data_IF_014358783773
#
_entry.id   IF_014358783773
#
_cell.length_a   1.000
_cell.length_b   1.000
_cell.length_c   1.000
_cell.angle_alpha   90.00
_cell.angle_beta   90.00
_cell.angle_gamma   90.00
#
_symmetry.space_group_name_H-M   'P 1'
#
loop_
_entity.id
_entity.type
_entity.pdbx_description
1 polymer ?
#
# COMPACT_ATOMS: atom_id res chain seq x y z
N UNK A 1 30.25 38.53 -15.01
CA UNK A 1 28.28 38.44 -14.87
C UNK A 1 28.79 37.26 -14.00
N UNK A 2 27.50 37.71 -13.12
CA UNK A 2 27.37 36.82 -11.66
C UNK A 2 26.72 35.28 -12.23
N UNK A 3 27.08 34.49 -11.15
CA UNK A 3 26.32 33.57 -11.20
C UNK A 3 25.25 33.01 -11.02
N UNK A 4 24.42 34.05 -10.02
CA UNK A 4 22.98 34.11 -10.37
C UNK A 4 22.12 34.43 -11.12
N UNK A 5 22.90 35.00 -11.84
CA UNK A 5 21.61 35.27 -13.52
C UNK A 5 22.12 34.57 -14.09
N UNK A 6 23.15 33.40 -14.59
CA UNK A 6 23.29 32.07 -15.05
C UNK A 6 22.64 31.21 -14.19
N UNK A 7 21.70 30.64 -13.29
CA UNK A 7 21.19 30.35 -12.38
C UNK A 7 19.58 30.43 -12.83
N UNK A 8 19.51 32.20 -12.82
CA UNK A 8 17.71 32.18 -12.88
C UNK A 8 17.73 31.78 -14.80
N UNK A 9 18.66 31.87 -15.26
CA UNK A 9 18.63 31.48 -17.12
C UNK A 9 18.35 30.46 -17.39
N UNK A 10 19.15 29.23 -16.46
CA UNK A 10 19.11 28.18 -16.72
C UNK A 10 17.65 27.65 -15.99
N UNK A 11 17.13 27.58 -14.98
CA UNK A 11 16.11 27.44 -13.88
C UNK A 11 14.32 28.07 -15.16
N UNK A 12 14.96 29.34 -15.79
CA UNK A 12 13.68 30.31 -16.79
C UNK A 12 13.58 29.27 -17.95
N UNK A 13 14.53 28.79 -18.75
CA UNK A 13 14.75 27.11 -19.88
C UNK A 13 14.37 26.02 -19.74
N UNK A 14 14.41 25.82 -18.35
CA UNK A 14 14.37 24.27 -18.16
C UNK A 14 12.44 24.45 -17.70
N UNK A 15 11.99 25.76 -16.99
CA UNK A 15 10.16 25.69 -16.77
C UNK A 15 9.87 25.59 -18.04
N UNK A 16 10.54 26.64 -18.98
CA UNK A 16 10.13 26.50 -20.25
C UNK A 16 10.11 25.74 -21.30
N UNK A 17 10.90 24.23 -21.00
CA UNK A 17 10.99 23.33 -21.93
C UNK A 17 9.95 22.50 -21.31
N UNK A 18 9.85 22.41 -19.89
CA UNK A 18 8.74 20.71 -19.04
C UNK A 18 7.63 21.87 -19.32
N UNK A 19 7.13 22.87 -19.68
CA UNK A 19 5.95 23.48 -20.15
C UNK A 19 5.61 23.20 -21.83
N UNK A 20 6.50 23.67 -22.62
CA UNK A 20 6.46 23.15 -23.84
C UNK A 20 6.25 21.41 -23.79
N UNK A 21 6.91 20.78 -23.40
CA UNK A 21 6.73 19.11 -22.88
C UNK A 21 5.21 18.74 -23.30
N UNK A 22 4.57 19.33 -21.70
CA UNK A 22 3.25 19.05 -21.43
C UNK A 22 2.39 19.84 -22.57
N UNK A 23 2.80 20.78 -22.74
CA UNK A 23 2.00 21.01 -23.61
C UNK A 23 1.87 20.17 -25.11
N UNK A 24 3.22 19.65 -25.46
CA UNK A 24 3.09 18.79 -26.99
C UNK A 24 2.44 17.60 -26.41
N UNK A 25 2.47 16.99 -25.11
CA UNK A 25 1.63 15.88 -25.22
C UNK A 25 0.31 16.13 -24.26
N UNK A 26 -0.70 17.01 -24.33
CA UNK A 26 -1.65 17.81 -23.83
C UNK A 26 -2.84 16.69 -23.85
N UNK A 27 -3.19 16.17 -25.31
CA UNK A 27 -3.86 15.61 -25.51
C UNK A 27 -4.14 13.72 -24.98
N UNK A 28 -2.75 13.16 -25.23
CA UNK A 28 -2.36 11.80 -24.18
C UNK A 28 -2.57 12.26 -22.69
N UNK A 29 -2.22 13.37 -22.16
CA UNK A 29 -2.26 13.38 -20.76
C UNK A 29 -3.93 13.39 -20.60
N UNK A 30 -4.50 14.14 -21.05
CA UNK A 30 -6.02 14.54 -21.62
C UNK A 30 -7.15 13.32 -21.40
N UNK A 31 -6.18 12.37 -22.22
CA UNK A 31 -7.00 11.01 -22.55
C UNK A 31 -6.34 9.68 -21.14
N UNK A 32 -5.45 9.70 -20.59
CA UNK A 32 -5.20 9.53 -19.15
C UNK A 32 -6.32 9.82 -17.98
N UNK A 33 -6.50 11.05 -18.07
CA UNK A 33 -7.07 12.14 -17.00
C UNK A 33 -8.16 11.56 -17.03
N UNK A 34 -9.05 11.87 -18.45
CA UNK A 34 -10.54 10.90 -18.77
C UNK A 34 -10.36 9.33 -17.77
N UNK A 35 -9.54 8.40 -18.51
CA UNK A 35 -9.70 7.38 -18.51
C UNK A 35 -9.55 6.73 -16.87
N UNK A 36 -8.72 7.80 -16.19
CA UNK A 36 -9.12 7.55 -14.77
C UNK A 36 -10.62 8.28 -14.07
N UNK A 37 -10.61 9.32 -14.61
CA UNK A 37 -11.79 9.84 -14.11
C UNK A 37 -13.63 8.62 -14.34
N UNK A 38 -12.74 7.72 -15.23
CA UNK A 38 -13.96 6.99 -15.46
C UNK A 38 -14.18 5.73 -14.93
N UNK A 39 -12.89 5.71 -14.80
CA UNK A 39 -12.36 4.17 -13.96
C UNK A 39 -12.41 4.02 -12.24
N UNK A 40 -12.14 5.41 -12.03
CA UNK A 40 -12.35 5.67 -10.09
C UNK A 40 -14.17 5.23 -10.42
N UNK A 41 -15.36 5.69 -10.40
CA UNK A 41 -16.47 5.65 -10.21
C UNK A 41 -17.01 4.30 -10.12
N UNK A 42 -16.33 3.68 -11.12
CA UNK A 42 -16.54 1.92 -11.30
C UNK A 42 -15.65 0.99 -10.29
N UNK A 43 -14.44 1.18 -9.82
CA UNK A 43 -13.79 1.04 -9.05
C UNK A 43 -14.15 0.95 -7.91
N UNK A 44 -14.76 2.33 -7.00
CA UNK A 44 -15.56 2.81 -6.00
C UNK A 44 -16.49 2.06 -6.16
N UNK A 45 -17.80 1.66 -6.94
CA UNK A 45 -19.07 1.04 -6.73
C UNK A 45 -18.68 0.01 -6.69
N UNK A 46 -18.03 -0.89 -7.61
CA UNK A 46 -17.61 -2.58 -6.94
C UNK A 46 -17.51 -2.82 -5.37
N UNK A 47 -16.30 -1.61 -5.14
CA UNK A 47 -15.82 -2.27 -3.62
C UNK A 47 -16.87 -1.99 -2.88
N UNK A 48 -17.61 -1.01 -2.75
CA UNK A 48 -18.77 -0.39 -2.14
C UNK A 48 -19.67 -1.53 -2.07
N UNK A 49 -20.28 -2.23 -3.24
CA UNK A 49 -20.70 -3.36 -3.43
C UNK A 49 -20.32 -5.01 -2.54
N UNK A 50 -19.19 -4.65 -2.93
CA UNK A 50 -18.44 -6.23 -2.34
C UNK A 50 -18.42 -6.02 -0.58
N UNK A 51 -18.29 -4.03 -0.38
CA UNK A 51 -18.28 -4.39 1.03
C UNK A 51 -19.35 -4.13 2.04
N UNK A 52 -20.27 -3.73 1.10
CA UNK A 52 -22.10 -3.94 1.71
C UNK A 52 -22.18 -5.43 1.91
N UNK A 53 -21.90 -5.95 0.83
CA UNK A 53 -22.52 -7.78 0.74
C UNK A 53 -21.10 -8.25 2.26
N UNK A 54 -20.01 -8.06 2.26
CA UNK A 54 -19.41 -9.17 3.24
C UNK A 54 -19.90 -8.08 4.44
N UNK A 55 -19.99 -6.78 4.87
CA UNK A 55 -21.09 -6.35 5.95
C UNK A 55 -22.29 -7.15 6.33
N UNK A 56 -23.43 -7.36 5.25
CA UNK A 56 -24.14 -8.04 5.40
C UNK A 56 -24.37 -9.79 5.99
N UNK A 57 -23.41 -10.19 5.23
CA UNK A 57 -23.25 -11.41 5.92
C UNK A 57 -22.52 -11.48 6.79
N UNK A 58 -21.98 -10.47 7.27
CA UNK A 58 -21.55 -10.41 8.34
C UNK A 58 -22.18 -10.05 9.97
N UNK A 59 -23.02 -9.26 9.61
CA UNK A 59 -23.68 -8.02 10.46
C UNK A 59 -25.43 -8.63 10.59
N UNK A 60 -25.85 -9.39 9.46
CA UNK A 60 -26.82 -9.82 9.33
C UNK A 60 -27.84 -8.57 9.06
N UNK A 61 -27.48 -6.92 9.35
CA UNK A 61 -28.06 -6.30 8.58
C UNK A 61 -28.02 -5.41 7.11
N UNK A 62 -29.10 -5.59 6.41
CA UNK A 62 -28.71 -5.07 5.21
C UNK A 62 -28.14 -4.19 4.56
N UNK A 63 -27.23 -4.70 3.85
CA UNK A 63 -25.88 -4.23 2.98
C UNK A 63 -25.72 -2.70 3.33
N UNK A 64 -26.88 -2.12 2.21
CA UNK A 64 -27.05 -0.33 1.75
C UNK A 64 -26.92 0.07 3.39
N UNK A 65 -27.23 -0.29 4.63
CA UNK A 65 -26.45 0.77 5.70
C UNK A 65 -25.11 1.07 5.93
N UNK A 66 -24.27 0.11 5.21
CA UNK A 66 -22.12 0.27 5.21
C UNK A 66 -22.24 1.40 4.19
N UNK A 67 -21.29 2.34 4.63
CA UNK A 67 -20.88 2.86 3.97
C UNK A 67 -19.80 2.80 4.44
N UNK A 68 -18.74 3.04 2.58
CA UNK A 68 -17.08 2.99 2.96
C UNK A 68 -16.38 3.55 1.25
N UNK A 69 -15.49 4.52 1.96
CA UNK A 69 -14.72 4.73 1.07
C UNK A 69 -13.69 4.11 0.60
N UNK A 70 -13.08 3.77 -0.79
CA UNK A 70 -11.92 3.34 -1.43
C UNK A 70 -10.54 4.03 -1.02
N UNK A 71 -11.06 5.21 -1.30
CA UNK A 71 -10.01 6.61 -1.25
C UNK A 71 -8.46 6.47 -0.74
N UNK A 72 -8.28 5.99 0.35
CA UNK A 72 -7.36 5.70 1.02
C UNK A 72 -6.42 4.48 0.33
N UNK A 73 -7.58 3.15 0.26
CA UNK A 73 -6.65 1.94 -0.73
C UNK A 73 -6.63 2.63 -2.07
N UNK A 74 -6.94 3.30 -2.48
CA UNK A 74 -6.76 3.75 -4.32
C UNK A 74 -5.36 4.83 -4.36
N UNK A 75 -5.77 5.33 -3.23
CA UNK A 75 -4.36 6.68 -2.98
C UNK A 75 -2.72 5.78 -2.89
N UNK A 76 -3.01 4.50 -2.19
CA UNK A 76 -2.35 3.78 -1.40
C UNK A 76 -2.25 3.11 -2.78
N UNK A 77 -2.45 2.41 -3.84
CA UNK A 77 -2.26 1.88 -4.86
C UNK A 77 -1.70 2.73 -6.21
N UNK A 78 -1.75 4.13 -5.81
CA UNK A 78 -1.37 5.30 -6.93
C UNK A 78 0.17 5.22 -6.47
N UNK A 79 0.29 5.39 -5.17
CA UNK A 79 1.68 5.51 -4.56
C UNK A 79 2.74 4.23 -5.16
N UNK A 80 1.94 3.32 -4.77
CA UNK A 80 2.33 1.89 -5.58
C UNK A 80 2.72 2.07 -6.89
N UNK A 81 2.10 2.33 -7.62
CA UNK A 81 2.48 2.43 -9.53
C UNK A 81 3.62 3.71 -9.58
N UNK A 82 3.61 4.45 -8.88
CA UNK A 82 3.79 5.40 -9.23
C UNK A 82 5.76 5.21 -8.94
N UNK A 83 5.95 4.36 -7.83
CA UNK A 83 7.28 4.14 -6.95
C UNK A 83 8.09 2.56 -7.99
N UNK A 84 7.00 2.20 -8.47
CA UNK A 84 7.65 1.14 -9.72
C UNK A 84 7.83 1.78 -11.11
N UNK A 85 7.11 2.84 -11.68
CA UNK A 85 7.57 3.49 -12.71
C UNK A 85 8.41 3.93 -12.78
N UNK A 86 8.94 4.63 -11.26
CA UNK A 86 10.25 5.54 -10.78
C UNK A 86 11.41 4.53 -10.68
N UNK A 87 11.46 2.96 -10.64
CA UNK A 87 12.33 2.07 -10.29
C UNK A 87 12.83 1.64 -11.49
N UNK A 88 11.72 1.63 -12.46
CA UNK A 88 12.77 1.31 -13.86
C UNK A 88 13.13 2.03 -14.45
N UNK A 89 12.98 3.55 -14.35
CA UNK A 89 13.31 4.07 -14.85
C UNK A 89 14.84 4.34 -14.91
N UNK A 90 15.74 4.38 -13.98
CA UNK A 90 17.42 3.75 -14.09
C UNK A 90 17.72 2.89 -15.24
N UNK A 91 16.70 1.86 -15.84
CA UNK A 91 16.83 0.79 -16.88
C UNK A 91 16.86 1.38 -18.29
N UNK A 92 15.82 1.73 -18.23
CA UNK A 92 15.40 2.70 -19.15
C UNK A 92 16.47 3.13 -19.53
N UNK A 93 16.75 4.64 -18.65
CA UNK A 93 17.45 6.22 -19.23
C UNK A 93 18.94 5.05 -19.71
N UNK A 94 19.81 4.17 -18.70
CA UNK A 94 21.12 3.50 -19.05
C UNK A 94 20.56 2.70 -20.91
N UNK A 95 19.44 2.11 -20.84
CA UNK A 95 19.37 1.68 -22.46
C UNK A 95 19.45 2.48 -23.31
N UNK A 96 18.47 3.33 -22.89
CA UNK A 96 18.79 4.93 -23.94
C UNK A 96 19.79 5.19 -24.63
N UNK A 97 20.78 5.84 -23.01
CA UNK A 97 22.07 6.14 -23.66
C UNK A 97 23.12 5.24 -24.74
N UNK A 98 22.78 3.87 -24.31
CA UNK A 98 23.52 3.11 -24.79
C UNK A 98 22.96 2.99 -26.33
N UNK A 99 22.00 2.88 -26.79
CA UNK A 99 21.33 2.61 -28.08
C UNK A 99 21.92 3.91 -28.98
N UNK A 100 21.68 5.11 -28.28
CA UNK A 100 22.58 6.24 -28.97
C UNK A 100 24.43 6.14 -29.01
N UNK A 101 24.82 5.17 -28.36
CA UNK A 101 26.38 5.40 -28.29
C UNK A 101 26.97 6.48 -27.37
N UNK A 102 26.36 6.69 -26.88
CA UNK A 102 26.12 7.61 -25.36
C UNK A 102 26.67 7.83 -24.25
N UNK A 103 26.76 6.10 -23.69
CA UNK A 103 26.90 5.25 -22.45
C UNK A 103 28.61 5.70 -21.75
N UNK A 104 28.81 6.93 -20.94
CA UNK A 104 29.77 6.98 -20.55
C UNK A 104 29.78 6.27 -19.05
N UNK A 105 31.19 6.51 -18.73
CA UNK A 105 30.99 5.60 -17.15
C UNK A 105 30.46 6.78 -16.15
N UNK A 106 30.30 7.93 -16.49
CA UNK A 106 29.08 9.30 -15.42
C UNK A 106 27.82 8.70 -15.66
N UNK A 107 27.48 8.16 -16.47
CA UNK A 107 26.13 7.78 -16.95
C UNK A 107 25.72 6.69 -16.05
N UNK A 108 26.55 6.13 -16.26
CA UNK A 108 26.30 4.36 -15.79
C UNK A 108 26.41 4.49 -14.55
N UNK A 109 26.99 5.15 -14.02
CA UNK A 109 27.45 5.56 -12.22
C UNK A 109 26.30 6.03 -11.81
N UNK A 110 25.36 7.49 -12.90
CA UNK A 110 24.36 7.92 -12.26
C UNK A 110 22.98 6.94 -12.45
N UNK A 111 22.84 6.09 -13.20
CA UNK A 111 21.83 5.08 -13.39
C UNK A 111 22.02 4.09 -12.26
N UNK A 112 23.19 3.53 -11.62
CA UNK A 112 23.15 2.69 -10.75
C UNK A 112 22.94 3.41 -9.22
N UNK A 113 23.28 4.84 -9.05
CA UNK A 113 23.18 5.45 -7.75
C UNK A 113 21.04 5.97 -8.04
N UNK A 114 20.78 5.75 -9.24
CA UNK A 114 19.35 5.96 -9.11
C UNK A 114 18.85 4.82 -8.64
N UNK A 115 19.02 3.44 -9.47
CA UNK A 115 18.59 2.26 -8.99
C UNK A 115 18.98 2.50 -7.59
N UNK A 116 19.93 2.44 -6.89
CA UNK A 116 19.75 1.87 -5.36
C UNK A 116 19.05 2.90 -4.66
N UNK A 117 19.05 4.44 -4.87
CA UNK A 117 17.78 5.25 -4.39
C UNK A 117 16.58 4.53 -4.45
N UNK A 118 16.20 4.29 -5.72
CA UNK A 118 15.25 3.66 -6.08
C UNK A 118 14.55 2.47 -5.41
N UNK A 119 15.49 1.64 -5.28
CA UNK A 119 15.76 0.76 -4.82
C UNK A 119 15.09 0.40 -3.17
N UNK A 120 15.99 1.53 -2.78
CA UNK A 120 15.62 1.72 -1.04
C UNK A 120 14.16 1.78 -1.09
N UNK A 121 13.75 2.62 -1.85
CA UNK A 121 12.14 3.27 -1.92
C UNK A 121 11.47 2.26 -1.77
N UNK A 122 11.22 1.32 -2.65
CA UNK A 122 10.80 0.08 -2.68
C UNK A 122 10.61 -0.85 -1.76
N UNK A 123 12.48 -0.99 -0.69
CA UNK A 123 11.98 -1.79 0.74
C UNK A 123 11.62 -1.03 1.39
N UNK A 124 11.27 -0.23 1.32
CA UNK A 124 11.09 0.88 2.48
C UNK A 124 9.07 0.33 2.39
N UNK A 125 8.72 0.51 1.37
CA UNK A 125 7.28 -0.01 0.76
C UNK A 125 7.21 -1.65 1.26
N UNK A 126 8.16 -2.15 1.07
CA UNK A 126 8.08 -3.67 1.58
C UNK A 126 8.56 -3.73 2.89
N UNK A 127 8.91 -2.92 3.21
CA UNK A 127 8.88 -3.16 5.17
C UNK A 127 7.18 -2.74 5.71
N UNK A 128 7.01 -1.97 4.95
CA UNK A 128 5.42 -1.69 5.25
C UNK A 128 4.31 -2.63 4.96
N UNK A 129 4.71 -3.23 4.24
CA UNK A 129 3.87 -4.22 3.40
C UNK A 129 4.22 -5.69 4.44
N UNK A 130 5.44 -5.60 4.44
CA UNK A 130 5.49 -6.99 5.16
C UNK A 130 5.00 -7.03 6.85
N UNK A 131 4.81 -5.70 7.22
CA UNK A 131 4.46 -5.61 8.93
C UNK A 131 2.87 -5.81 8.58
N UNK A 132 2.17 -5.49 7.43
CA UNK A 132 1.08 -5.68 7.04
C UNK A 132 0.43 -6.84 7.00
N UNK A 133 1.23 -8.20 5.96
CA UNK A 133 1.50 -9.35 6.03
C UNK A 133 1.55 -10.15 7.30
N UNK A 134 2.21 -9.65 8.37
CA UNK A 134 2.67 -10.04 9.23
C UNK A 134 1.65 -10.19 10.38
N UNK A 135 0.65 -8.99 10.74
CA UNK A 135 -0.72 -8.78 11.43
C UNK A 135 -1.60 -9.68 10.83
N UNK A 136 -1.74 -9.91 9.70
CA UNK A 136 -2.86 -10.44 9.14
C UNK A 136 -2.94 -12.43 9.03
N UNK A 137 -1.24 -12.82 9.29
CA UNK A 137 -0.75 -14.17 9.33
C UNK A 137 -0.44 -14.66 10.84
N UNK A 138 0.10 -13.56 12.03
CA UNK A 138 0.56 -14.51 12.80
C UNK A 138 -0.74 -15.02 13.57
N UNK A 139 -2.20 -15.11 13.45
CA UNK A 139 -2.96 -16.36 14.15
C UNK A 139 -3.33 -17.35 13.05
N UNK A 140 -2.63 -17.25 11.95
CA UNK A 140 -3.58 -18.12 11.22
C UNK A 140 -3.17 -19.89 11.61
N UNK A 141 -1.43 -19.79 11.79
CA UNK A 141 -0.86 -20.55 12.46
C UNK A 141 0.44 -20.99 13.08
N UNK A 142 1.14 -22.06 14.10
CA UNK A 142 2.19 -21.76 15.10
C UNK A 142 3.24 -21.20 14.28
N UNK A 143 3.31 -21.61 12.79
CA UNK A 143 4.79 -21.36 12.15
C UNK A 143 4.55 -20.49 11.30
N UNK A 144 4.02 -19.50 11.15
CA UNK A 144 3.85 -18.35 10.89
C UNK A 144 3.90 -17.33 12.18
N UNK A 145 3.44 -17.69 12.97
CA UNK A 145 3.24 -17.18 14.61
C UNK A 145 5.23 -17.36 14.76
N UNK A 146 5.62 -18.62 14.75
CA UNK A 146 7.20 -18.30 15.19
C UNK A 146 8.11 -17.46 14.29
N UNK A 147 7.71 -17.35 12.91
CA UNK A 147 8.14 -16.62 11.89
C UNK A 147 7.75 -14.67 12.57
N UNK A 148 6.87 -14.74 12.75
CA UNK A 148 6.45 -13.16 13.13
C UNK A 148 7.41 -12.91 14.50
N UNK A 149 7.23 -13.93 15.64
CA UNK A 149 8.27 -13.53 16.66
C UNK A 149 9.69 -13.49 16.31
N UNK A 150 10.46 -14.09 15.48
CA UNK A 150 11.98 -14.05 15.31
C UNK A 150 11.63 -12.61 14.49
N UNK A 151 10.97 -12.16 13.41
CA UNK A 151 11.51 -10.63 12.79
C UNK A 151 10.98 -10.03 13.71
N UNK A 152 9.90 -9.81 14.70
CA UNK A 152 9.31 -8.89 15.98
C UNK A 152 10.58 -8.90 16.81
N UNK A 153 11.02 -9.87 16.72
CA UNK A 153 12.52 -9.65 17.95
C UNK A 153 13.55 -9.11 17.45
N UNK A 154 13.97 -9.19 15.64
CA UNK A 154 15.09 -8.71 15.10
C UNK A 154 14.98 -7.49 14.09
N UNK A 155 13.42 -6.62 14.82
CA UNK A 155 12.67 -5.67 13.72
C UNK A 155 13.79 -4.90 13.06
N UNK A 156 14.76 -4.09 14.06
CA UNK A 156 16.14 -3.10 12.67
C UNK A 156 16.61 -4.11 11.78
N UNK A 157 16.68 -5.45 12.15
CA UNK A 157 17.84 -6.31 11.09
C UNK A 157 16.93 -6.89 10.06
N UNK A 158 15.97 -7.01 10.32
CA UNK A 158 14.60 -7.14 9.40
C UNK A 158 14.29 -6.02 7.98
N UNK A 159 13.97 -4.94 9.08
CA UNK A 159 14.30 -3.24 8.54
C UNK A 159 15.25 -3.16 6.56
N UNK A 160 16.38 -3.65 7.58
CA UNK A 160 17.64 -3.15 7.05
C UNK A 160 17.59 -4.32 5.85
N UNK A 161 17.32 -5.72 6.36
CA UNK A 161 17.31 -6.68 5.24
C UNK A 161 16.48 -6.28 4.06
N UNK A 162 15.26 -6.12 3.79
CA UNK A 162 14.65 -5.66 3.52
C UNK A 162 14.66 -4.58 2.57
N UNK A 163 14.97 -3.44 2.87
CA UNK A 163 15.48 -2.21 2.39
C UNK A 163 17.53 -2.98 1.09
N UNK A 164 17.67 -3.61 1.81
CA UNK A 164 18.77 -4.22 0.98
C UNK A 164 18.45 -4.71 -0.46
N UNK A 165 17.61 -5.59 0.20
CA UNK A 165 17.19 -6.29 -0.93
C UNK A 165 17.11 -5.60 -2.12
N UNK A 166 15.53 -4.00 -1.75
CA UNK A 166 15.00 -3.62 -2.65
C UNK A 166 15.90 -3.25 -3.37
N UNK A 167 17.00 -2.88 -3.10
CA UNK A 167 18.30 -2.08 -3.68
C UNK A 167 18.70 -2.74 -5.02
N UNK A 168 18.89 -3.82 -4.37
CA UNK A 168 19.67 -5.17 -5.05
C UNK A 168 18.61 -5.52 -6.65
N UNK A 169 17.29 -5.43 -6.17
CA UNK A 169 16.19 -5.94 -7.12
C UNK A 169 16.27 -5.11 -8.28
N UNK A 170 16.50 -3.84 -7.74
CA UNK A 170 16.45 -2.46 -9.21
C UNK A 170 17.79 -2.66 -9.44
N UNK A 171 18.81 -2.63 -9.11
CA UNK A 171 20.57 -2.79 -9.29
C UNK A 171 20.33 -3.72 -10.36
N UNK A 172 19.69 -4.83 -10.09
CA UNK A 172 19.96 -6.45 -10.82
C UNK A 172 19.13 -5.84 -12.35
N UNK A 173 18.38 -5.34 -12.43
CA UNK A 173 17.13 -5.23 -13.55
C UNK A 173 18.21 -4.06 -14.33
N UNK A 174 19.01 -2.84 -13.50
CA UNK A 174 19.34 -1.92 -14.47
C UNK A 174 20.71 -2.39 -14.80
N UNK A 175 21.39 -3.51 -14.15
CA UNK A 175 22.78 -4.24 -14.40
C UNK A 175 22.90 -5.62 -15.33
N UNK A 176 21.68 -5.85 -15.60
CA UNK A 176 21.15 -7.23 -16.04
C UNK A 176 22.16 -7.81 -17.49
N UNK A 177 22.54 -6.50 -18.63
CA UNK A 177 23.57 -6.76 -19.65
C UNK A 177 25.09 -7.14 -18.72
N UNK A 178 25.09 -5.95 -17.82
CA UNK A 178 26.32 -6.00 -17.46
C UNK A 178 26.96 -7.79 -16.69
N UNK A 179 25.95 -8.18 -16.30
CA UNK A 179 25.84 -9.12 -15.63
C UNK A 179 26.48 -10.36 -16.58
N UNK A 180 26.15 -10.31 -17.52
CA UNK A 180 26.20 -11.10 -18.71
C UNK A 180 27.70 -11.33 -19.12
N UNK A 181 28.67 -10.13 -18.63
CA UNK A 181 29.91 -9.93 -19.24
C UNK A 181 30.89 -10.33 -18.30
N UNK A 182 30.38 -10.79 -17.25
CA UNK A 182 30.96 -11.42 -15.84
C UNK A 182 31.82 -12.52 -16.34
N UNK A 183 33.26 -12.84 -16.62
CA UNK A 183 34.23 -13.58 -16.79
C UNK A 183 34.10 -15.07 -15.76
N UNK A 184 34.13 -14.89 -14.83
CA UNK A 184 34.19 -16.04 -13.81
C UNK A 184 32.19 -16.52 -13.48
N UNK A 185 32.97 -17.35 -14.15
CA UNK A 185 30.99 -18.30 -14.43
C UNK A 185 30.51 -18.50 -12.79
N UNK A 186 31.56 -18.84 -11.67
CA UNK A 186 31.06 -19.31 -10.27
C UNK A 186 30.17 -17.77 -9.89
N UNK A 187 31.30 -16.94 -9.90
CA UNK A 187 30.52 -15.10 -9.57
C UNK A 187 29.32 -15.35 -10.33
N UNK A 188 29.35 -14.91 -11.41
CA UNK A 188 28.65 -14.78 -12.56
C UNK A 188 26.98 -15.19 -11.95
N UNK A 189 27.47 -16.84 -11.46
CA UNK A 189 26.05 -17.20 -11.26
C UNK A 189 25.29 -16.91 -9.89
N UNK A 190 26.46 -17.08 -8.51
CA UNK A 190 26.25 -16.50 -7.51
C UNK A 190 25.25 -15.11 -7.32
N UNK A 191 26.11 -14.26 -8.43
CA UNK A 191 25.20 -12.86 -8.54
C UNK A 191 23.95 -12.75 -8.93
N UNK A 192 23.84 -13.27 -10.16
CA UNK A 192 22.18 -13.93 -10.69
C UNK A 192 21.29 -14.29 -9.78
N UNK A 193 21.58 -15.52 -9.23
CA UNK A 193 20.95 -15.53 -7.77
C UNK A 193 20.23 -14.96 -7.20
N UNK A 194 21.53 -14.60 -6.39
CA UNK A 194 21.47 -13.19 -5.68
C UNK A 194 20.26 -12.21 -5.92
N UNK A 195 20.55 -11.58 -6.89
CA UNK A 195 19.79 -10.34 -7.97
C UNK A 195 18.05 -11.44 -8.00
N UNK A 196 18.01 -12.51 -8.63
CA UNK A 196 16.86 -13.02 -9.17
C UNK A 196 15.65 -13.18 -7.58
N UNK A 197 15.92 -13.94 -6.25
CA UNK A 197 15.85 -14.23 -4.95
C UNK A 197 15.23 -13.00 -4.69
N UNK A 198 15.92 -11.86 -5.00
CA UNK A 198 16.25 -10.33 -4.34
C UNK A 198 15.02 -9.87 -5.04
N UNK A 199 14.76 -10.38 -6.23
CA UNK A 199 13.70 -9.55 -7.01
C UNK A 199 12.27 -10.74 -6.72
N UNK A 200 12.65 -11.66 -6.87
CA UNK A 200 11.22 -12.37 -6.45
C UNK A 200 10.47 -12.23 -5.08
N UNK A 201 11.45 -12.14 -3.71
CA UNK A 201 10.99 -12.02 -2.89
C UNK A 201 10.25 -10.25 -2.62
N UNK A 202 10.94 -9.38 -3.15
CA UNK A 202 10.53 -8.12 -3.38
C UNK A 202 9.11 -7.65 -3.69
N UNK A 203 8.99 -8.46 -5.10
CA UNK A 203 7.76 -9.12 -5.97
C UNK A 203 6.65 -9.84 -5.10
N UNK A 204 6.80 -10.82 -4.31
CA UNK A 204 6.04 -11.40 -3.33
C UNK A 204 5.50 -10.61 -2.58
N UNK A 205 6.56 -10.27 -1.39
CA UNK A 205 6.12 -9.17 -0.16
C UNK A 205 5.21 -7.93 -0.98
N UNK A 206 5.28 -7.21 -2.15
CA UNK A 206 4.70 -6.03 -2.58
C UNK A 206 3.14 -6.77 -3.12
N UNK A 207 3.44 -8.19 -3.84
CA UNK A 207 1.67 -8.61 -4.03
C UNK A 207 0.99 -8.84 -2.81
N UNK A 208 1.19 -9.37 -2.04
CA UNK A 208 0.65 -9.87 -0.84
C UNK A 208 0.40 -8.92 0.07
N UNK A 209 1.17 -8.00 0.69
CA UNK A 209 0.76 -6.90 1.60
C UNK A 209 0.29 -5.66 0.04
N UNK A 210 -0.30 -5.66 -1.15
CA UNK A 210 -1.45 -5.07 -1.94
C UNK A 210 -2.03 -5.82 -1.74
N UNK A 211 -2.76 -7.01 -1.84
CA UNK A 211 -4.27 -8.08 -1.28
C UNK A 211 -4.20 -7.50 -0.12
N UNK A 212 -3.64 -7.54 1.17
CA UNK A 212 -4.35 -7.24 2.45
C UNK A 212 -4.74 -6.43 2.63
N UNK A 213 -3.86 -5.00 1.91
CA UNK A 213 -3.94 -4.13 2.36
C UNK A 213 -5.38 -3.38 1.43
N UNK A 214 -5.54 -3.95 0.22
CA UNK A 214 -6.88 -3.90 -0.62
C UNK A 214 -7.96 -4.54 0.01
N UNK A 215 -7.64 -5.64 0.28
CA UNK A 215 -8.63 -6.61 1.39
C UNK A 215 -9.90 -5.82 1.98
N UNK A 216 -11.34 -6.22 2.54
CA UNK A 216 -12.09 -6.44 3.03
C UNK A 216 -11.75 -7.46 3.90
N UNK A 217 -11.78 -6.88 5.41
CA UNK A 217 -11.62 -7.54 6.34
C UNK A 217 -12.35 -7.32 7.77
N UNK A 218 -14.02 -7.31 7.45
CA UNK A 218 -14.75 -7.23 8.35
C UNK A 218 -14.72 -8.45 9.42
N UNK A 219 -14.53 -9.22 9.17
CA UNK A 219 -14.53 -10.69 10.21
C UNK A 219 -13.04 -10.94 10.87
N UNK A 220 -12.15 -9.61 10.80
CA UNK A 220 -10.97 -9.78 11.37
C UNK A 220 -10.61 -8.15 12.52
N UNK A 221 -12.18 -7.70 12.28
CA UNK A 221 -12.05 -6.44 12.71
C UNK A 221 -12.01 -6.51 13.77
N UNK A 222 -11.10 -5.87 14.94
CA UNK A 222 -11.15 -5.68 16.27
C UNK A 222 -11.07 -4.19 17.08
N UNK A 223 -10.98 -2.66 16.15
CA UNK A 223 -11.10 -1.98 16.35
C UNK A 223 -12.55 -1.68 16.13
N UNK A 224 -12.89 -0.77 17.31
CA UNK A 224 -14.00 -0.33 16.95
C UNK A 224 -14.54 1.29 17.51
N UNK A 225 -15.40 1.94 16.98
CA UNK A 225 -15.91 3.06 17.95
C UNK A 225 -16.79 2.88 18.88
N UNK A 226 -17.09 3.32 19.93
CA UNK A 226 -18.10 3.30 20.91
C UNK A 226 -18.67 4.48 21.19
N UNK A 227 -20.23 4.78 21.59
CA UNK A 227 -20.82 6.02 21.62
C UNK A 227 -21.57 5.79 23.50
N UNK A 228 -21.83 6.68 23.79
CA UNK A 228 -22.22 6.29 25.22
C UNK A 228 -23.56 7.86 24.89
N UNK A 229 -24.73 7.43 25.52
CA UNK A 229 -25.80 8.08 25.52
C UNK A 229 -26.65 8.06 26.34
N UNK A 230 -26.70 8.85 27.30
CA UNK A 230 -27.52 8.62 28.87
C UNK A 230 -27.28 7.42 29.46
N UNK A 231 -26.07 7.18 29.70
CA UNK A 231 -25.63 5.96 30.41
C UNK A 231 -25.66 4.65 29.42
N UNK A 232 -26.00 4.51 28.95
CA UNK A 232 -26.12 3.55 27.64
C UNK A 232 -25.15 3.41 26.81
N UNK A 233 -24.07 2.48 26.48
CA UNK A 233 -23.10 2.31 25.19
C UNK A 233 -23.49 1.40 24.32
N UNK A 234 -23.00 2.05 23.29
CA UNK A 234 -23.28 1.27 22.16
C UNK A 234 -22.65 1.50 20.98
N UNK A 235 -22.22 0.51 20.45
CA UNK A 235 -20.67 0.02 19.33
C UNK A 235 -21.39 0.32 17.96
N UNK A 236 -20.06 1.34 17.52
CA UNK A 236 -20.93 2.25 16.15
C UNK A 236 -20.47 1.26 15.03
N UNK A 237 -21.30 1.10 14.30
CA UNK A 237 -21.12 0.30 13.10
C UNK A 237 -20.55 0.50 11.27
N UNK A 238 -21.38 1.81 11.36
CA UNK A 238 -21.54 2.44 9.89
C UNK A 238 -21.97 3.75 10.10
N UNK A 239 -21.47 4.42 9.24
CA UNK A 239 -22.59 6.29 9.05
C UNK A 239 -23.24 6.14 8.36
N UNK A 240 -24.23 5.99 8.33
CA UNK A 240 -25.74 6.40 6.55
C UNK A 240 -26.66 7.18 7.03
N UNK A 241 -26.61 7.93 5.79
CA UNK A 241 -27.41 9.58 5.60
C UNK A 241 -27.27 9.94 6.87
N UNK A 242 -25.89 10.83 7.58
CA UNK A 242 -25.81 11.77 8.80
C UNK A 242 -26.48 11.19 9.69
N UNK A 243 -26.64 9.68 9.93
CA UNK A 243 -27.08 9.07 11.02
C UNK A 243 -26.10 7.98 11.35
N UNK A 244 -25.79 7.56 12.46
CA UNK A 244 -24.96 6.40 13.11
C UNK A 244 -25.76 5.36 13.40
N UNK A 245 -25.04 3.95 12.55
CA UNK A 245 -25.79 2.46 12.95
C UNK A 245 -25.26 2.03 13.99
N UNK A 246 -26.13 1.84 15.31
CA UNK A 246 -25.44 1.37 16.17
C UNK A 246 -26.16 -0.18 16.52
N UNK A 247 -25.62 -0.67 17.60
CA UNK A 247 -25.70 -2.16 18.04
C UNK A 247 -25.57 -2.04 19.76
N UNK A 248 -26.33 -2.04 20.45
CA UNK A 248 -25.93 -3.10 21.71
C UNK A 248 -24.90 -4.45 21.72
N UNK A 249 -24.35 -3.73 22.58
CA UNK A 249 -23.53 -5.37 22.93
C UNK A 249 -23.66 -5.78 24.29
N UNK A 250 -22.67 -6.61 24.77
CA UNK A 250 -22.70 -7.32 26.03
C UNK A 250 -21.27 -8.31 25.55
N UNK A 251 -20.56 -8.21 27.20
CA UNK A 251 -19.29 -8.51 27.39
C UNK A 251 -19.38 -9.70 28.10
N UNK A 252 -18.90 -11.35 27.82
CA UNK A 252 -19.29 -12.39 28.13
C UNK A 252 -18.39 -12.75 29.60
N UNK A 253 -18.46 -13.84 30.31
CA UNK A 253 -17.28 -13.96 31.48
C UNK A 253 -16.05 -14.42 30.92
N UNK A 254 -15.48 -14.32 29.58
CA UNK A 254 -14.17 -14.48 29.37
C UNK A 254 -13.97 -13.02 28.80
N UNK A 255 -14.31 -12.20 28.54
CA UNK A 255 -14.14 -10.53 27.98
C UNK A 255 -14.57 -10.66 26.52
N UNK A 256 -15.18 -11.68 25.65
CA UNK A 256 -15.40 -11.43 24.41
C UNK A 256 -16.75 -10.73 24.31
N UNK A 257 -16.76 -9.92 23.29
CA UNK A 257 -17.47 -9.22 23.08
C UNK A 257 -18.47 -9.68 21.84
N UNK A 258 -20.02 -9.43 22.59
CA UNK A 258 -21.18 -9.92 21.25
C UNK A 258 -21.95 -8.95 20.91
N UNK A 259 -22.43 -8.46 19.84
CA UNK A 259 -22.87 -7.48 19.63
C UNK A 259 -24.40 -7.73 18.92
N UNK A 260 -25.16 -7.45 19.40
CA UNK A 260 -26.76 -7.65 19.35
C UNK A 260 -27.05 -6.87 18.28
N UNK A 261 -26.63 -7.20 17.10
CA UNK A 261 -27.20 -6.74 15.36
C UNK A 261 -28.57 -6.71 15.32
N UNK A 262 -29.34 -7.66 15.69
CA UNK A 262 -30.73 -7.91 15.49
C UNK A 262 -31.75 -6.76 16.23
N UNK A 263 -31.32 -5.95 16.83
CA UNK A 263 -30.88 -4.96 18.10
C UNK A 263 -30.80 -3.33 17.20
N UNK A 264 -30.07 -3.32 15.85
CA UNK A 264 -29.75 -2.49 15.61
C UNK A 264 -30.84 -1.13 15.44
N UNK A 265 -30.09 0.12 15.55
CA UNK A 265 -30.88 1.79 15.93
C UNK A 265 -30.01 2.33 14.94
N UNK A 266 -30.41 3.42 14.92
CA UNK A 266 -30.16 4.57 14.06
C UNK A 266 -29.77 6.33 14.77
N UNK A 267 -29.01 6.82 14.91
CA UNK A 267 -29.32 8.09 16.01
C UNK A 267 -28.40 8.75 15.30
N UNK A 268 -28.55 10.20 15.97
CA UNK A 268 -27.96 11.31 15.34
C UNK A 268 -25.95 11.31 15.88
N UNK A 269 -25.46 11.63 15.00
CA UNK A 269 -23.81 11.90 15.13
C UNK A 269 -23.68 13.05 16.13
N UNK A 270 -22.54 13.05 17.21
CA UNK A 270 -22.57 14.17 17.73
C UNK A 270 -23.00 14.86 19.28
N UNK A 271 -24.43 13.50 19.78
CA UNK A 271 -25.21 13.65 20.92
C UNK A 271 -24.27 12.52 21.81
N UNK A 272 -23.51 12.29 21.64
CA UNK A 272 -22.84 11.39 22.65
C UNK A 272 -21.34 11.50 22.88
N UNK A 273 -21.00 10.64 23.74
CA UNK A 273 -19.07 10.72 24.12
C UNK A 273 -19.21 9.53 23.34
N UNK A 274 -17.75 9.88 22.54
CA UNK A 274 -17.08 8.47 21.58
C UNK A 274 -15.38 8.41 22.14
N UNK A 275 -15.54 6.78 22.22
CA UNK A 275 -14.11 6.14 22.58
C UNK A 275 -14.11 5.15 21.62
N UNK A 276 -12.79 5.15 21.07
CA UNK A 276 -11.80 4.21 20.50
C UNK A 276 -11.17 3.10 20.95
N UNK A 277 -12.11 1.93 20.71
CA UNK A 277 -11.43 0.53 21.67
C UNK A 277 -11.14 -0.68 20.69
N UNK A 278 -9.93 -1.20 21.62
CA UNK A 278 -9.71 -2.26 20.59
C UNK A 278 -9.87 -3.73 21.19
N UNK A 279 -10.45 -4.73 21.11
CA UNK A 279 -11.84 -5.54 21.08
C UNK A 279 -10.78 -6.74 21.52
N UNK A 280 -9.23 -6.80 20.99
CA UNK A 280 -8.39 -7.84 21.00
C UNK A 280 -8.98 -9.10 20.52
N UNK A 281 -10.16 -9.58 19.94
CA UNK A 281 -10.56 -10.08 19.28
C UNK A 281 -11.95 -9.39 18.78
N UNK A 282 -12.34 -10.77 17.28
CA UNK A 282 -13.42 -10.45 16.70
C UNK A 282 -15.08 -10.72 17.37
N UNK A 283 -16.07 -9.68 17.29
CA UNK A 283 -16.82 -9.82 18.03
C UNK A 283 -17.85 -10.93 17.84
N UNK A 284 -18.53 -11.70 18.33
CA UNK A 284 -19.37 -12.30 18.56
C UNK A 284 -20.75 -12.09 17.59
N UNK A 285 -21.30 -12.23 16.78
CA UNK A 285 -22.45 -11.54 16.43
C UNK A 285 -23.81 -12.33 16.76
N UNK A 286 -24.89 -11.85 17.40
CA UNK A 286 -26.07 -12.33 17.18
C UNK A 286 -26.74 -11.63 16.60
N UNK A 287 -27.68 -12.43 15.19
CA UNK A 287 -27.97 -12.38 13.94
C UNK A 287 -29.83 -12.62 14.77
N UNK A 288 -30.69 -12.40 13.48
CA UNK A 288 -31.64 -13.16 13.72
C UNK A 288 -31.98 -14.35 13.12
#
# INVERSE_FOLDING_TARGET
>A
MPKNQVKKTKEKKDKKSIIAWIVSHKDFITIILGLCATLYPILNTAYIIMYQTKCEKFYGIPGKYFDSNIDNKLLYLLCIITLILISVAPAFMKKYYKERGNLTKGYLIEAVFLSVITGMGIGAVNVYNLIEIMKQTYKTNAFFGSINNWLDNHACFTITIVIVLGSFSILGITLIDNLRTIKRILLKKIVYILLTISLTLSVIVMLYGLIFKVSISIEDKTKYEFVTYNNDEYVVLSSYHEKLLLSPFQIDKKGQYIFKTNQYLFRKPYEGLYQYKDIECSPLIIRN
#
